data_IF_131546157115
#
_entry.id   IF_131546157115
#
_cell.length_a   1.000
_cell.length_b   1.000
_cell.length_c   1.000
_cell.angle_alpha   90.00
_cell.angle_beta   90.00
_cell.angle_gamma   90.00
#
_symmetry.space_group_name_H-M   'P 1'
#
loop_
_entity.id
_entity.type
_entity.pdbx_description
1 polymer ?
#
# COMPACT_ATOMS: atom_id res chain seq x y z
N UNK A 1 10.37 -3.53 18.40
CA UNK A 1 10.94 -4.21 17.79
C UNK A 1 10.92 -2.91 16.38
N UNK A 2 11.93 -3.32 15.38
CA UNK A 2 11.49 -2.23 13.84
C UNK A 2 11.80 -3.31 12.99
N UNK A 3 11.68 -2.91 11.80
CA UNK A 3 11.83 -3.57 10.45
C UNK A 3 12.10 -2.35 9.39
N UNK A 4 12.91 -2.71 8.44
CA UNK A 4 13.40 -1.81 7.51
C UNK A 4 13.47 -2.91 5.90
N UNK A 5 13.14 -1.92 5.53
CA UNK A 5 13.36 -2.91 3.79
C UNK A 5 13.65 -1.34 2.81
N UNK A 6 14.91 -1.42 1.81
CA UNK A 6 15.68 -0.81 0.96
C UNK A 6 14.95 -1.59 -0.28
N UNK A 7 14.13 -0.15 -0.91
CA UNK A 7 13.79 -1.14 -2.40
C UNK A 7 14.59 -0.24 -3.70
N UNK A 8 14.99 -0.25 -4.82
CA UNK A 8 14.59 0.26 -6.13
C UNK A 8 13.70 -0.13 -6.40
N UNK A 9 13.28 0.82 -7.67
CA UNK A 9 11.96 1.35 -8.43
C UNK A 9 11.89 -0.11 -9.22
N UNK A 10 12.67 -0.69 -9.55
CA UNK A 10 12.84 -2.03 -10.05
C UNK A 10 12.22 -3.40 -9.38
N UNK A 11 11.83 -3.33 -8.04
CA UNK A 11 11.58 -3.96 -7.07
C UNK A 11 12.73 -4.76 -6.73
N UNK A 12 14.28 -4.36 -6.63
CA UNK A 12 15.11 -4.26 -6.25
C UNK A 12 15.64 -4.12 -4.38
N UNK A 13 15.45 -5.57 -3.81
CA UNK A 13 15.59 -5.40 -2.22
C UNK A 13 16.82 -5.22 -2.18
N UNK A 14 17.77 -3.93 -1.82
CA UNK A 14 18.85 -3.56 -1.70
C UNK A 14 19.34 -3.31 -0.12
N UNK A 15 18.53 -3.26 0.87
CA UNK A 15 18.66 -3.78 2.32
C UNK A 15 17.43 -4.35 3.03
N UNK A 16 17.66 -4.85 3.43
CA UNK A 16 16.57 -5.81 4.87
C UNK A 16 17.08 -6.03 6.01
N UNK A 17 16.27 -5.90 6.99
CA UNK A 17 16.36 -5.82 8.34
C UNK A 17 14.90 -5.99 8.86
N UNK A 18 14.45 -7.61 8.85
CA UNK A 18 13.86 -7.78 9.69
C UNK A 18 13.76 -7.85 11.67
N UNK A 19 14.68 -7.82 11.98
CA UNK A 19 14.74 -7.93 13.75
C UNK A 19 16.25 -7.80 14.00
N UNK A 20 16.25 -7.47 15.47
CA UNK A 20 17.38 -7.83 16.00
C UNK A 20 18.51 -9.39 16.10
N UNK A 21 17.59 -10.52 15.81
CA UNK A 21 18.13 -11.68 15.68
C UNK A 21 18.82 -12.71 14.58
N UNK A 22 19.44 -12.26 14.10
CA UNK A 22 20.24 -12.55 12.79
C UNK A 22 21.13 -13.66 13.01
N UNK A 23 21.74 -14.49 13.92
CA UNK A 23 22.24 -15.51 13.74
C UNK A 23 21.50 -17.00 14.06
N UNK A 24 20.27 -16.53 13.97
CA UNK A 24 19.25 -17.62 14.46
C UNK A 24 18.69 -18.55 13.25
N UNK A 25 18.45 -19.58 12.39
CA UNK A 25 18.45 -19.87 11.42
C UNK A 25 16.78 -20.21 11.46
N UNK A 26 15.51 -19.42 11.00
CA UNK A 26 14.26 -19.86 10.61
C UNK A 26 13.58 -18.47 11.92
N UNK A 27 14.46 -17.61 12.46
CA UNK A 27 13.86 -16.46 13.21
C UNK A 27 13.29 -15.43 12.53
N UNK A 28 12.11 -15.22 13.12
CA UNK A 28 10.95 -14.29 12.62
C UNK A 28 11.37 -13.18 11.66
N UNK A 29 11.65 -12.69 10.31
CA UNK A 29 11.59 -11.79 9.58
C UNK A 29 10.55 -10.79 9.77
N UNK A 30 10.36 -9.66 10.63
CA UNK A 30 9.27 -8.92 10.13
C UNK A 30 8.96 -8.16 9.22
N UNK A 31 9.60 -8.09 8.60
CA UNK A 31 9.97 -7.11 7.09
C UNK A 31 9.26 -8.12 5.88
N UNK A 32 8.88 -9.56 6.01
CA UNK A 32 8.39 -10.75 5.27
C UNK A 32 7.44 -11.36 5.70
N UNK A 33 6.96 -11.32 7.14
CA UNK A 33 6.24 -12.13 8.26
C UNK A 33 4.72 -11.59 8.76
N UNK A 34 5.51 -10.18 9.44
CA UNK A 34 4.73 -9.67 9.96
C UNK A 34 3.90 -8.83 9.56
N UNK A 35 2.21 -8.68 9.48
CA UNK A 35 1.91 -7.76 8.96
C UNK A 35 0.99 -6.83 10.27
N UNK A 36 1.02 -5.81 9.68
CA UNK A 36 0.62 -4.40 10.32
C UNK A 36 -0.22 -3.84 9.47
N UNK A 37 -1.40 -2.87 10.41
CA UNK A 37 -1.95 -2.27 9.64
C UNK A 37 -1.29 -1.01 9.17
N UNK A 38 -1.76 -0.18 7.56
CA UNK A 38 -0.76 0.39 6.79
C UNK A 38 -1.46 1.64 6.90
N UNK A 39 -2.48 1.71 7.49
CA UNK A 39 -2.75 3.49 7.89
C UNK A 39 -2.53 4.20 7.12
N UNK A 40 -2.52 5.77 6.83
CA UNK A 40 -2.49 6.56 5.66
C UNK A 40 -1.40 5.90 4.40
N UNK A 41 -0.23 5.38 4.54
CA UNK A 41 0.66 4.89 3.67
C UNK A 41 -0.34 4.00 2.53
N UNK A 42 -2.14 3.40 2.96
CA UNK A 42 -2.58 3.09 2.18
C UNK A 42 -3.15 3.88 1.26
N UNK A 43 -3.31 5.14 1.18
CA UNK A 43 -4.50 5.98 0.58
C UNK A 43 -3.77 6.41 -0.49
N UNK A 44 -2.27 6.54 -0.83
CA UNK A 44 -2.28 6.31 -2.08
C UNK A 44 -2.91 5.66 -3.53
N UNK A 45 -3.10 4.15 -2.87
CA UNK A 45 -4.15 3.19 -3.70
C UNK A 45 -5.52 3.63 -3.74
N UNK A 46 -5.99 4.52 -2.84
CA UNK A 46 -7.63 5.08 -3.02
C UNK A 46 -7.36 5.84 -4.08
N UNK A 47 -6.48 6.94 -4.20
CA UNK A 47 -6.69 8.00 -5.36
C UNK A 47 -6.06 7.41 -6.30
N UNK A 48 -5.37 6.34 -6.40
CA UNK A 48 -4.47 6.07 -7.58
C UNK A 48 -6.03 5.15 -8.67
N UNK A 49 -6.92 4.46 -7.47
CA UNK A 49 -8.02 4.13 -8.07
C UNK A 49 -9.11 4.97 -9.05
N UNK A 50 -8.92 6.25 -8.29
CA UNK A 50 -9.96 7.57 -8.81
C UNK A 50 -9.15 7.84 -10.25
N UNK A 51 -7.67 7.79 -10.44
CA UNK A 51 -7.23 8.18 -11.49
C UNK A 51 -7.72 7.45 -12.44
N UNK A 52 -7.12 6.07 -12.17
CA UNK A 52 -7.49 5.07 -13.46
C UNK A 52 -9.11 5.10 -13.82
N UNK A 53 -10.22 5.57 -12.98
CA UNK A 53 -11.35 5.71 -13.72
C UNK A 53 -11.63 7.33 -14.16
N UNK A 54 -10.34 7.89 -14.15
CA UNK A 54 -10.60 9.47 -14.82
C UNK A 54 -10.96 10.85 -14.28
N UNK A 55 -10.64 10.08 -12.81
CA UNK A 55 -10.45 11.49 -12.20
C UNK A 55 -9.22 12.47 -12.07
N UNK A 56 -9.51 13.83 -11.64
CA UNK A 56 -8.30 14.61 -12.20
C UNK A 56 -7.99 14.73 -10.45
N UNK A 57 -6.73 15.25 -10.39
CA UNK A 57 -6.02 15.14 -9.18
C UNK A 57 -6.52 16.41 -8.65
N UNK A 58 -7.24 17.36 -9.39
CA UNK A 58 -7.47 18.83 -9.14
C UNK A 58 -9.17 18.70 -8.94
N UNK A 59 -9.73 17.33 -8.84
CA UNK A 59 -11.00 17.22 -8.43
C UNK A 59 -11.34 17.84 -7.18
N UNK A 60 -13.00 17.92 -6.99
CA UNK A 60 -12.99 18.68 -5.35
C UNK A 60 -13.73 17.50 -4.69
N UNK A 61 -13.32 17.64 -3.54
CA UNK A 61 -13.72 16.56 -2.56
C UNK A 61 -13.92 17.00 -1.52
N UNK A 62 -15.09 16.91 -0.58
CA UNK A 62 -15.69 17.84 0.39
C UNK A 62 -15.26 17.11 2.29
N UNK A 63 -14.14 17.80 2.72
CA UNK A 63 -13.85 17.58 3.84
C UNK A 63 -14.57 18.15 4.98
N UNK A 64 -16.10 17.60 5.13
CA UNK A 64 -16.94 17.92 6.35
C UNK A 64 -17.24 16.89 7.40
N UNK A 65 -18.00 16.86 7.96
CA UNK A 65 -18.68 15.96 9.06
C UNK A 65 -19.01 14.75 7.78
N UNK A 66 -18.53 13.11 7.96
CA UNK A 66 -19.75 12.33 6.97
C UNK A 66 -19.60 10.83 7.89
N UNK A 67 -20.43 10.15 7.68
CA UNK A 67 -21.06 9.13 8.52
C UNK A 67 -21.56 8.19 7.23
N UNK A 68 -21.07 6.85 7.48
CA UNK A 68 -21.22 5.42 6.56
C UNK A 68 -21.77 4.69 7.67
N UNK A 69 -23.21 4.16 6.85
CA UNK A 69 -23.59 3.29 7.64
C UNK A 69 -23.12 1.77 7.07
N UNK A 70 -22.84 1.31 8.03
CA UNK A 70 -22.08 -0.25 7.97
C UNK A 70 -23.42 -1.32 7.76
N UNK A 71 -24.24 -2.13 7.54
CA UNK A 71 -24.38 -3.21 7.46
C UNK A 71 -23.98 -4.18 8.67
N UNK A 72 -25.29 -4.13 9.54
CA UNK A 72 -25.11 -5.15 11.06
C UNK A 72 -23.76 -4.87 11.97
N UNK A 73 -23.26 -3.07 11.47
CA UNK A 73 -22.69 -2.54 12.77
C UNK A 73 -23.21 -1.00 13.25
N UNK A 74 -23.82 -0.63 12.23
CA UNK A 74 -24.28 0.69 12.61
C UNK A 74 -23.68 1.66 11.88
N UNK A 75 -23.67 2.93 12.49
CA UNK A 75 -23.02 4.04 11.69
C UNK A 75 -21.69 4.45 12.23
N UNK A 76 -20.89 4.47 11.01
CA UNK A 76 -19.26 4.54 11.30
C UNK A 76 -19.21 6.18 10.87
N UNK A 77 -18.36 6.89 11.65
CA UNK A 77 -18.31 8.44 11.65
C UNK A 77 -16.40 9.00 11.98
N UNK A 78 -16.03 8.32 10.85
CA UNK A 78 -14.18 8.35 10.84
C UNK A 78 -14.46 10.44 10.92
N UNK A 79 -13.49 10.62 11.53
CA UNK A 79 -12.56 11.73 11.97
C UNK A 79 -10.84 12.58 11.38
N UNK A 80 -10.82 13.40 10.48
CA UNK A 80 -9.32 13.89 10.25
C UNK A 80 -8.52 13.81 11.96
N UNK A 81 -7.31 14.01 11.93
CA UNK A 81 -6.13 13.53 12.86
C UNK A 81 -6.54 14.72 13.76
N UNK A 82 -6.88 16.01 13.66
CA UNK A 82 -6.84 17.02 14.05
C UNK A 82 -8.22 17.34 14.19
N UNK A 83 -9.08 16.33 14.00
CA UNK A 83 -10.73 16.49 14.10
C UNK A 83 -10.86 18.18 13.63
N UNK A 84 -10.16 18.69 12.71
CA UNK A 84 -11.04 19.62 11.94
C UNK A 84 -11.52 19.39 10.68
N UNK A 85 -12.07 20.28 9.38
CA UNK A 85 -12.58 19.99 8.71
C UNK A 85 -12.12 21.45 7.82
N UNK A 86 -11.93 21.08 6.59
CA UNK A 86 -11.49 22.33 5.47
C UNK A 86 -12.50 22.36 4.36
N UNK A 87 -13.20 21.57 4.69
CA UNK A 87 -14.60 22.43 3.28
C UNK A 87 -14.21 21.47 1.89
N UNK A 88 -13.97 22.20 0.73
CA UNK A 88 -13.75 21.84 -0.55
C UNK A 88 -12.39 22.15 -0.46
N UNK A 89 -11.81 20.67 -0.55
CA UNK A 89 -10.16 20.75 -1.11
C UNK A 89 -9.97 20.27 -2.31
N UNK A 90 -8.72 19.90 -2.85
CA UNK A 90 -8.98 19.13 -4.33
C UNK A 90 -8.15 17.70 -3.55
N UNK A 91 -8.37 16.62 -4.92
CA UNK A 91 -7.56 15.53 -4.53
C UNK A 91 -6.07 15.33 -4.13
N UNK A 92 -5.62 16.25 -4.55
CA UNK A 92 -4.21 16.50 -4.63
C UNK A 92 -3.82 17.12 -3.23
N UNK A 93 -4.79 17.94 -2.73
CA UNK A 93 -4.66 18.64 -0.80
C UNK A 93 -5.06 17.66 0.11
N UNK A 94 -5.63 16.79 -0.85
CA UNK A 94 -6.52 15.66 0.19
C UNK A 94 -5.16 15.00 0.73
N UNK A 95 -4.23 14.45 -0.69
CA UNK A 95 -3.70 13.27 -0.37
C UNK A 95 -2.56 13.88 0.32
N UNK A 96 -2.08 15.16 0.04
CA UNK A 96 -0.81 15.89 1.11
C UNK A 96 -0.97 15.81 2.30
N UNK A 97 -1.97 16.40 2.86
CA UNK A 97 -2.16 16.65 4.33
C UNK A 97 -2.51 15.86 4.84
N UNK A 98 -3.41 14.49 3.87
CA UNK A 98 -3.66 12.82 4.68
C UNK A 98 -4.79 13.04 5.24
N UNK A 99 -5.40 13.61 4.82
CA UNK A 99 -7.28 13.74 5.19
C UNK A 99 -7.96 12.52 5.22
N UNK A 100 -9.01 12.38 6.36
CA UNK A 100 -9.26 10.96 6.43
C UNK A 100 -10.40 10.87 5.88
N UNK A 101 -11.44 12.29 5.86
CA UNK A 101 -12.35 12.34 5.46
C UNK A 101 -12.58 12.47 3.68
N UNK A 102 -12.23 12.73 3.20
CA UNK A 102 -11.64 12.82 1.80
C UNK A 102 -11.24 11.64 1.32
N UNK A 103 -10.58 10.95 1.43
CA UNK A 103 -10.06 9.44 1.70
C UNK A 103 -11.39 8.39 1.33
N UNK A 104 -12.06 8.37 2.11
CA UNK A 104 -13.36 7.70 2.70
C UNK A 104 -14.23 7.99 1.61
N UNK A 105 -14.49 9.23 1.31
CA UNK A 105 -15.35 9.97 0.61
C UNK A 105 -15.05 9.05 -0.97
N UNK A 106 -13.84 9.36 -1.56
CA UNK A 106 -13.42 8.80 -3.15
C UNK A 106 -13.23 7.56 -3.05
N UNK A 107 -12.65 6.85 -1.85
CA UNK A 107 -13.08 5.32 -1.41
C UNK A 107 -14.02 4.78 -1.96
N UNK A 108 -15.66 5.49 -1.68
CA UNK A 108 -16.85 4.72 -1.90
C UNK A 108 -17.10 5.04 -2.93
N UNK A 109 -16.93 6.44 -3.74
CA UNK A 109 -17.30 6.85 -4.72
C UNK A 109 -16.85 5.87 -6.41
N UNK A 110 -15.43 5.38 -6.35
CA UNK A 110 -14.79 4.99 -7.02
C UNK A 110 -15.36 3.02 -6.65
N UNK A 111 -15.90 2.96 -5.42
CA UNK A 111 -15.84 1.38 -4.85
C UNK A 111 -15.22 0.40 -4.26
N UNK A 112 -15.13 0.52 -2.94
CA UNK A 112 -14.27 -0.37 -2.32
C UNK A 112 -13.01 -1.45 -3.01
N UNK A 113 -14.19 -2.21 -3.89
CA UNK A 113 -13.35 -3.79 -4.86
C UNK A 113 -12.25 -2.96 -5.28
N UNK A 114 -12.69 -1.40 -6.07
CA UNK A 114 -12.09 -0.82 -7.10
C UNK A 114 -10.43 -0.67 -6.49
N UNK A 115 -10.79 -0.24 -5.49
CA UNK A 115 -9.69 0.41 -4.72
C UNK A 115 -8.62 -1.23 -3.97
N UNK A 116 -9.19 -1.96 -3.88
CA UNK A 116 -8.84 -3.54 -3.83
C UNK A 116 -8.05 -3.86 -4.76
N UNK A 117 -8.37 -3.89 -6.05
CA UNK A 117 -7.83 -4.29 -7.04
C UNK A 117 -6.43 -3.41 -7.32
N UNK A 118 -6.41 -2.32 -7.57
CA UNK A 118 -5.67 -1.51 -7.60
C UNK A 118 -4.97 -1.70 -6.53
N UNK A 119 -4.38 -1.76 -5.39
CA UNK A 119 -3.93 -1.90 -4.51
C UNK A 119 -3.42 -3.36 -4.90
N UNK A 120 -4.14 -4.66 -4.74
CA UNK A 120 -3.31 -5.96 -5.07
C UNK A 120 -2.76 -5.64 -6.61
N UNK A 121 -3.30 -5.19 -7.51
CA UNK A 121 -2.09 -4.85 -8.94
C UNK A 121 -0.89 -4.02 -8.36
N UNK A 122 -0.70 -3.07 -7.63
CA UNK A 122 0.69 -2.98 -6.77
C UNK A 122 0.86 -3.76 -6.17
N UNK A 123 0.78 -5.32 -5.71
CA UNK A 123 1.33 -5.99 -5.33
C UNK A 123 1.31 -6.24 -3.24
N UNK A 124 0.05 -5.36 -3.14
CA UNK A 124 -0.67 -5.56 -2.05
C UNK A 124 -1.44 -7.28 -1.96
N UNK A 125 -0.99 -7.98 -1.99
CA UNK A 125 -1.12 -9.65 -1.34
C UNK A 125 -1.86 -9.98 -0.29
N UNK A 126 -2.07 -9.12 0.57
CA UNK A 126 -2.10 -9.38 1.52
C UNK A 126 -4.12 -9.06 2.12
N UNK A 127 -4.83 -10.01 2.56
CA UNK A 127 -6.23 -9.68 2.97
C UNK A 127 -7.33 -8.40 3.34
N UNK A 128 -7.29 -7.30 2.70
CA UNK A 128 -7.57 -6.31 2.56
C UNK A 128 -9.69 -5.99 3.16
N UNK A 129 -9.64 -5.50 4.07
CA UNK A 129 -10.86 -4.87 4.67
C UNK A 129 -12.03 -4.67 3.63
N UNK A 130 -12.95 -5.15 3.79
CA UNK A 130 -14.77 -5.25 3.41
C UNK A 130 -14.95 -3.88 3.08
N UNK A 131 -15.19 -3.53 4.30
CA UNK A 131 -15.51 -2.09 4.51
C UNK A 131 -14.91 -0.58 4.31
N UNK A 132 -15.29 0.85 4.86
CA UNK A 132 -15.10 1.49 4.40
C UNK A 132 -13.71 2.53 5.21
N UNK A 133 -13.44 1.73 5.94
CA UNK A 133 -12.09 1.45 6.80
C UNK A 133 -10.77 1.18 5.77
N UNK A 134 -11.15 0.47 4.75
CA UNK A 134 -9.82 0.35 3.80
C UNK A 134 -9.33 1.74 3.25
N UNK A 135 -9.88 2.65 3.31
CA UNK A 135 -9.47 4.16 3.05
C UNK A 135 -8.58 4.47 3.82
N UNK A 136 -8.66 3.88 5.11
CA UNK A 136 -7.86 4.09 6.13
C UNK A 136 -6.61 3.72 6.34
N UNK A 137 -6.32 2.39 5.81
CA UNK A 137 -5.68 1.76 5.82
C UNK A 137 -5.50 0.68 7.18
N UNK A 138 -7.02 0.15 7.47
CA UNK A 138 -7.32 -0.61 8.61
C UNK A 138 -6.82 -2.13 7.71
N UNK A 139 -6.80 -2.67 6.64
CA UNK A 139 -5.78 -3.46 6.73
C UNK A 139 -4.59 -3.69 6.81
N UNK A 140 -4.19 -5.05 6.83
CA UNK A 140 -2.97 -5.32 7.09
C UNK A 140 -2.00 -5.86 6.12
N UNK A 141 -0.72 -5.49 6.00
CA UNK A 141 -0.26 -5.99 4.53
C UNK A 141 1.51 -6.16 5.67
N UNK A 142 2.36 -6.70 4.62
CA UNK A 142 4.05 -6.67 5.01
C UNK A 142 4.82 -5.81 4.72
N UNK A 143 5.60 -5.62 5.52
CA UNK A 143 6.67 -4.15 5.08
C UNK A 143 6.76 -3.89 3.73
N UNK A 144 7.48 -5.79 2.97
CA UNK A 144 7.97 -5.81 1.59
C UNK A 144 6.69 -5.71 0.37
N UNK A 145 5.63 -6.06 0.72
CA UNK A 145 4.61 -5.66 -0.35
C UNK A 145 4.20 -4.03 0.06
N UNK A 146 3.90 -3.52 1.00
CA UNK A 146 3.99 -2.15 0.97
C UNK A 146 4.98 -1.08 0.68
N UNK A 147 6.42 -1.94 0.30
CA UNK A 147 7.69 -0.76 0.11
C UNK A 147 7.67 -1.27 -1.62
N UNK A 148 7.11 -2.83 -2.05
CA UNK A 148 7.21 -2.98 -3.28
C UNK A 148 5.94 -2.17 -3.99
N UNK A 149 4.81 -1.81 -3.34
CA UNK A 149 3.66 -1.39 -4.34
C UNK A 149 4.09 0.07 -4.13
N UNK A 150 4.75 0.73 -3.49
CA UNK A 150 5.55 2.27 -3.27
C UNK A 150 6.37 2.55 -4.37
N UNK A 151 7.36 1.50 -4.66
CA UNK A 151 8.37 1.25 -5.73
C UNK A 151 7.51 1.16 -6.83
N UNK A 152 6.54 0.30 -7.07
CA UNK A 152 5.83 0.57 -8.49
C UNK A 152 5.04 1.81 -8.42
N UNK A 153 4.77 2.76 -7.98
CA UNK A 153 4.38 4.58 -7.81
C UNK A 153 5.43 5.32 -8.58
N UNK A 154 6.83 4.71 -7.91
CA UNK A 154 7.80 5.58 -7.89
C UNK A 154 8.59 5.12 -9.61
N UNK A 155 7.83 3.96 -9.93
CA UNK A 155 8.06 3.67 -11.55
C UNK A 155 7.49 4.30 -12.51
N UNK A 156 6.59 5.12 -12.18
CA UNK A 156 5.68 5.73 -13.13
C UNK A 156 4.38 4.67 -13.13
N UNK A 157 4.57 4.02 -12.04
CA UNK A 157 2.57 3.21 -12.14
C UNK A 157 2.74 2.01 -12.34
N UNK A 158 3.83 1.41 -12.94
CA UNK A 158 4.10 -0.50 -13.17
C UNK A 158 4.25 -1.11 -11.74
N UNK A 159 3.37 -2.39 -11.45
CA UNK A 159 3.64 -3.14 -10.47
C UNK A 159 5.55 -3.32 -10.72
N UNK A 160 5.76 -4.09 -9.17
CA UNK A 160 7.04 -4.54 -9.24
C UNK A 160 6.91 -6.09 -8.47
N UNK A 161 7.52 -7.05 -8.65
CA UNK A 161 7.75 -7.73 -7.44
C UNK A 161 8.90 -7.99 -7.14
N UNK A 162 9.09 -7.47 -5.89
CA UNK A 162 10.64 -7.74 -4.63
C UNK A 162 10.98 -8.58 -5.11
N UNK A 163 12.41 -8.34 -4.91
CA UNK A 163 13.59 -9.84 -5.45
C UNK A 163 14.94 -9.57 -4.50
N UNK A 164 16.01 -10.45 -4.46
CA UNK A 164 16.92 -9.64 -3.73
C UNK A 164 17.82 -10.84 -4.32
N UNK A 165 17.62 -11.80 -5.17
CA UNK A 165 18.82 -13.01 -5.85
C UNK A 165 18.72 -12.33 -7.50
N UNK A 166 19.61 -12.31 -7.72
CA UNK A 166 19.99 -12.37 -9.33
C UNK A 166 19.92 -13.36 -9.93
N UNK A 167 20.97 -13.74 -9.60
CA UNK A 167 21.40 -15.30 -10.29
C UNK A 167 21.67 -16.22 -9.13
N UNK A 168 21.36 -17.61 -9.34
CA UNK A 168 22.21 -18.36 -8.89
C UNK A 168 22.84 -19.72 -9.67
N UNK A 169 24.11 -20.18 -9.25
CA UNK A 169 24.68 -21.19 -10.45
C UNK A 169 25.31 -22.02 -9.39
N UNK A 170 25.17 -23.09 -10.14
CA UNK A 170 26.08 -24.22 -9.74
C UNK A 170 27.67 -24.15 -9.70
N UNK A 171 28.48 -24.67 -8.97
CA UNK A 171 29.97 -24.22 -9.41
C UNK A 171 30.32 -25.02 -10.56
N UNK A 172 30.89 -24.65 -11.29
CA UNK A 172 31.51 -24.93 -12.87
C UNK A 172 30.24 -25.65 -13.68
N UNK A 173 29.03 -25.08 -13.36
CA UNK A 173 28.24 -25.28 -14.28
C UNK A 173 27.92 -23.74 -15.58
N UNK A 174 28.05 -23.76 -16.74
CA UNK A 174 27.84 -22.23 -17.37
C UNK A 174 26.52 -22.07 -17.18
N UNK A 175 25.40 -22.60 -17.19
CA UNK A 175 23.66 -22.38 -17.08
C UNK A 175 23.39 -22.15 -15.81
N UNK A 176 22.65 -21.04 -15.63
CA UNK A 176 22.19 -20.41 -13.95
C UNK A 176 20.72 -21.80 -13.59
N UNK A 177 21.41 -22.70 -12.34
CA UNK A 177 20.00 -22.68 -11.69
C UNK A 177 18.85 -22.00 -11.29
N UNK A 178 18.89 -21.18 -11.23
CA UNK A 178 18.02 -19.54 -11.07
C UNK A 178 18.24 -18.56 -11.43
N UNK A 179 17.55 -17.78 -12.09
CA UNK A 179 17.71 -16.40 -12.13
C UNK A 179 16.42 -15.97 -11.49
N UNK A 180 16.80 -14.28 -11.19
CA UNK A 180 15.49 -13.70 -10.49
C UNK A 180 14.31 -13.70 -11.46
N UNK A 181 12.79 -13.45 -10.90
CA UNK A 181 11.65 -14.04 -11.21
C UNK A 181 11.16 -12.67 -11.15
N UNK A 182 12.08 -11.80 -10.48
CA UNK A 182 11.17 -10.21 -9.71
C UNK A 182 11.27 -9.31 -11.22
N UNK A 183 11.50 -8.27 -10.52
CA UNK A 183 11.67 -6.32 -11.43
C UNK A 183 10.15 -6.40 -11.90
N UNK A 184 10.03 -5.08 -12.87
CA UNK A 184 8.59 -4.10 -13.52
C UNK A 184 8.04 -5.19 -14.22
N UNK A 185 6.57 -5.26 -13.82
CA UNK A 185 5.59 -6.36 -14.19
C UNK A 185 5.44 -5.66 -15.23
#
# INVERSE_FOLDING_TARGET
QAAIVVMSSDGAVRAMVGGRDTKVVGAFNRATQARRQTGSAFKPFVYAAALDLGYSPYDIVDDAPYCVTIPGSGEWCPNNYDRSFSGQVTMTEALTRSLNIPAVKVAQTVGLETVRNVASQFGIQSDMAAGPALALGASEATLIETTGAFAGILNGGSAVTPYGLIELRMQGEDAPLMTATGGMG
#
